data_IF_818422521735
#
_entry.id   IF_818422521735
#
_cell.length_a   1.000
_cell.length_b   1.000
_cell.length_c   1.000
_cell.angle_alpha   90.00
_cell.angle_beta   90.00
_cell.angle_gamma   90.00
#
_symmetry.space_group_name_H-M   'P 1'
#
loop_
_entity.id
_entity.type
_entity.pdbx_description
1 polymer ?
#
# COMPACT_ATOMS: atom_id res chain seq x y z
N UNK A 1 18.68 -24.91 -13.39
CA UNK A 1 17.71 -26.59 -12.24
C UNK A 1 17.13 -25.49 -11.13
N UNK A 2 18.58 -25.14 -10.78
CA UNK A 2 18.90 -24.65 -8.98
C UNK A 2 18.09 -23.05 -9.17
N UNK A 3 17.95 -22.07 -10.35
CA UNK A 3 17.57 -21.20 -10.29
C UNK A 3 16.27 -20.93 -10.13
N UNK A 4 15.16 -21.63 -10.62
CA UNK A 4 14.05 -21.91 -10.80
C UNK A 4 13.30 -22.12 -9.64
N UNK A 5 13.93 -23.07 -8.67
CA UNK A 5 13.82 -23.92 -7.44
C UNK A 5 13.90 -22.66 -6.44
N UNK A 6 14.74 -21.99 -6.66
CA UNK A 6 15.26 -20.69 -5.65
C UNK A 6 13.74 -19.64 -5.80
N UNK A 7 13.42 -19.41 -7.17
CA UNK A 7 13.12 -18.31 -7.61
C UNK A 7 11.48 -18.73 -7.18
N UNK A 8 11.05 -20.20 -7.35
CA UNK A 8 9.32 -20.77 -6.74
C UNK A 8 9.87 -20.97 -5.12
N UNK A 9 10.71 -21.15 -4.88
CA UNK A 9 10.84 -21.22 -2.94
C UNK A 9 10.92 -19.52 -2.60
N UNK A 10 11.42 -18.80 -3.10
CA UNK A 10 10.96 -17.02 -3.05
C UNK A 10 9.61 -17.01 -3.35
N UNK A 11 8.93 -17.32 -4.09
CA UNK A 11 7.17 -17.19 -4.51
C UNK A 11 6.33 -17.76 -3.58
N UNK A 12 6.88 -18.78 -2.78
CA UNK A 12 5.75 -19.54 -2.01
C UNK A 12 6.06 -18.91 -0.71
N UNK A 13 7.28 -18.44 -0.77
CA UNK A 13 8.17 -17.42 0.96
C UNK A 13 6.95 -16.19 0.76
N UNK A 14 6.36 -15.94 -0.54
CA UNK A 14 6.04 -14.54 -0.19
C UNK A 14 4.70 -14.74 0.38
N UNK A 15 4.82 -14.57 1.64
CA UNK A 15 3.25 -14.16 2.61
C UNK A 15 2.85 -12.74 2.00
N UNK A 16 1.95 -13.04 1.42
CA UNK A 16 0.69 -11.47 1.02
C UNK A 16 0.81 -10.89 2.27
N UNK A 17 1.07 -9.32 2.26
CA UNK A 17 0.92 -8.43 3.30
C UNK A 17 -0.11 -8.62 4.08
N UNK A 18 -0.03 -8.71 5.34
CA UNK A 18 -1.68 -8.11 6.30
C UNK A 18 -2.04 -7.17 6.07
N UNK A 19 -3.29 -7.00 6.20
CA UNK A 19 -4.28 -6.08 6.27
C UNK A 19 -3.69 -4.57 6.86
N UNK A 20 -2.75 -5.23 8.35
CA UNK A 20 -2.28 -3.92 9.35
C UNK A 20 -0.81 -3.79 8.84
N UNK A 21 -0.50 -4.92 8.33
CA UNK A 21 1.27 -4.22 7.22
C UNK A 21 0.60 -3.24 6.25
N UNK A 22 -0.38 -3.80 5.01
CA UNK A 22 -0.73 -2.68 4.66
C UNK A 22 -1.38 -1.48 4.63
N UNK A 23 -1.61 -1.06 5.52
CA UNK A 23 -2.25 0.22 6.88
C UNK A 23 -1.13 1.23 6.89
N UNK A 24 -0.13 0.30 7.47
CA UNK A 24 1.27 0.94 8.19
C UNK A 24 2.13 1.30 6.42
N UNK A 25 2.04 0.86 5.81
CA UNK A 25 2.93 0.96 3.86
C UNK A 25 2.00 1.92 3.54
N UNK A 26 0.63 2.07 3.85
CA UNK A 26 0.07 3.47 3.45
C UNK A 26 0.11 4.80 4.38
N UNK A 27 0.24 4.50 5.34
CA UNK A 27 0.42 5.52 5.76
C UNK A 27 2.01 6.36 5.57
N UNK A 28 3.27 5.69 5.57
CA UNK A 28 4.51 5.87 4.55
C UNK A 28 4.44 6.65 3.72
N UNK A 29 3.52 5.83 3.23
CA UNK A 29 3.17 6.56 1.13
C UNK A 29 3.20 7.73 1.18
N UNK A 30 1.71 7.95 2.64
CA UNK A 30 0.88 9.32 2.49
C UNK A 30 1.98 10.29 3.06
N UNK A 31 3.14 10.33 4.29
CA UNK A 31 4.39 11.15 4.55
C UNK A 31 4.84 11.61 3.33
N UNK A 32 5.02 10.50 2.12
CA UNK A 32 6.21 10.51 1.50
C UNK A 32 5.37 12.04 0.18
N UNK A 33 4.14 11.18 -0.20
CA UNK A 33 3.16 12.18 -0.86
C UNK A 33 3.33 13.79 0.03
N UNK A 34 3.36 13.66 0.98
CA UNK A 34 3.14 14.70 1.86
C UNK A 34 4.14 15.86 1.56
N UNK A 35 5.69 15.10 2.03
CA UNK A 35 6.45 15.38 1.22
C UNK A 35 7.14 15.99 0.28
N UNK A 36 6.75 14.87 -0.75
CA UNK A 36 6.71 15.63 -2.28
C UNK A 36 5.85 16.88 -2.55
N UNK A 37 4.70 16.86 -1.95
CA UNK A 37 3.69 17.73 -2.14
C UNK A 37 4.69 19.24 -1.27
N UNK A 38 5.22 19.09 -0.25
CA UNK A 38 5.95 20.42 0.45
C UNK A 38 7.18 21.08 -0.80
N UNK A 39 7.66 20.12 -1.58
CA UNK A 39 8.92 20.57 -1.88
C UNK A 39 8.50 20.69 -4.23
N UNK A 40 7.01 20.69 -4.69
CA UNK A 40 7.10 20.48 -5.76
C UNK A 40 6.39 21.97 -6.12
N UNK A 41 6.69 22.74 -7.53
CA UNK A 41 5.83 24.07 -7.56
C UNK A 41 4.09 23.93 -7.65
N UNK A 42 3.31 25.31 -7.66
CA UNK A 42 2.36 24.91 -6.96
C UNK A 42 0.98 24.40 -7.53
N UNK A 43 1.42 24.69 -9.35
CA UNK A 43 0.27 24.59 -10.48
C UNK A 43 -0.05 23.93 -10.88
N UNK A 44 1.58 22.70 -10.81
CA UNK A 44 0.98 21.04 -11.60
C UNK A 44 1.03 20.00 -10.58
N UNK A 45 1.07 20.26 -9.56
CA UNK A 45 1.15 19.61 -8.31
C UNK A 45 -0.25 18.23 -8.17
N UNK A 46 -1.15 19.20 -8.08
CA UNK A 46 -2.55 18.42 -7.23
C UNK A 46 -3.12 17.29 -8.69
N UNK A 47 -2.61 17.57 -9.85
CA UNK A 47 -2.92 16.74 -11.05
C UNK A 47 -2.22 15.30 -10.86
N UNK A 48 -1.08 15.87 -10.60
CA UNK A 48 0.03 14.84 -10.33
C UNK A 48 0.41 13.93 -9.04
N UNK A 49 -0.43 14.34 -7.85
CA UNK A 49 -0.26 13.79 -6.78
C UNK A 49 -1.78 13.61 -6.46
N UNK A 50 -3.15 13.59 -6.69
CA UNK A 50 -4.47 12.64 -6.88
C UNK A 50 -4.41 11.69 -6.95
N UNK A 51 -3.87 11.21 -8.03
CA UNK A 51 -4.05 9.71 -8.48
C UNK A 51 -3.37 8.89 -7.39
N UNK A 52 -2.35 9.12 -6.73
CA UNK A 52 -1.34 8.14 -5.49
C UNK A 52 -2.81 8.69 -4.33
N UNK A 53 -3.04 9.75 -3.86
CA UNK A 53 -3.61 9.79 -2.82
C UNK A 53 -5.13 9.23 -2.70
N UNK A 54 -5.14 8.59 -4.35
CA UNK A 54 -6.89 8.13 -4.53
C UNK A 54 -6.31 6.72 -4.35
N UNK A 55 -5.25 6.00 -4.47
CA UNK A 55 -4.92 4.86 -4.50
C UNK A 55 -4.55 4.37 -3.19
N UNK A 56 -3.99 5.55 -1.99
CA UNK A 56 -3.80 5.47 -0.27
C UNK A 56 -5.13 5.22 -0.03
N UNK A 57 -6.44 5.96 -0.33
CA UNK A 57 -7.52 5.85 0.24
C UNK A 57 -8.37 4.71 -0.17
N UNK A 58 -8.39 3.94 -1.56
CA UNK A 58 -8.62 2.50 -1.71
C UNK A 58 -7.78 1.32 -1.07
N UNK A 59 -6.71 1.76 -0.29
CA UNK A 59 -5.98 0.68 0.07
C UNK A 59 -6.43 0.42 1.58
N UNK A 60 -6.61 1.47 1.74
CA UNK A 60 -7.32 1.83 3.58
C UNK A 60 -8.41 1.46 3.34
N UNK A 61 -9.30 1.68 2.97
CA UNK A 61 -11.05 1.09 2.79
C UNK A 61 -10.59 -0.51 2.46
N UNK A 62 -10.07 -0.83 1.55
CA UNK A 62 -9.81 -2.40 1.72
C UNK A 62 -9.21 -2.76 2.88
N UNK A 63 -8.18 -2.32 3.67
CA UNK A 63 -7.90 -2.94 4.94
C UNK A 63 -8.63 -3.09 5.66
N UNK A 64 -9.03 -2.07 5.97
CA UNK A 64 -10.39 -1.55 7.29
C UNK A 64 -11.39 -2.44 7.09
N UNK A 65 -11.57 -3.04 5.96
CA UNK A 65 -13.13 -4.25 5.33
C UNK A 65 -12.53 -5.27 5.78
N UNK A 66 -10.98 -5.72 5.22
CA UNK A 66 -10.57 -7.09 5.62
C UNK A 66 -10.82 -7.36 7.55
N UNK A 67 -10.49 -5.96 8.07
CA UNK A 67 -9.73 -6.33 9.56
C UNK A 67 -11.57 -6.29 10.36
N UNK A 68 -12.06 -5.39 9.52
CA UNK A 68 -13.84 -5.64 10.28
C UNK A 68 -14.47 -7.05 10.14
N UNK A 69 -14.80 -7.70 8.96
CA UNK A 69 -15.01 -8.80 8.62
C UNK A 69 -14.17 -9.92 9.25
N UNK A 70 -13.04 -10.07 9.56
CA UNK A 70 -12.37 -10.88 10.99
C UNK A 70 -12.70 -10.47 12.26
N UNK A 71 -13.92 -9.31 12.67
CA UNK A 71 -13.43 -9.31 13.88
C UNK A 71 -15.16 -10.02 13.65
N UNK A 72 -16.41 -9.60 13.04
CA UNK A 72 -17.67 -9.98 13.06
C UNK A 72 -17.68 -11.68 12.39
N UNK A 73 -17.11 -12.40 12.33
CA UNK A 73 -16.92 -13.49 11.66
C UNK A 73 -16.39 -14.46 13.24
N UNK A 74 -15.91 -14.05 14.47
CA UNK A 74 -15.41 -14.23 15.72
C UNK A 74 -16.38 -14.13 16.72
#
# INVERSE_FOLDING_TARGET
MQENELRAAIAANRQPATPEQVLIWVAEFEAAIDKADRNTRHNEKARALEPLRSLCRQKKEWAMKLIHARRTDK
#
